data_IF_909968643680
#
_entry.id   IF_909968643680
#
_cell.length_a   1.000
_cell.length_b   1.000
_cell.length_c   1.000
_cell.angle_alpha   90.00
_cell.angle_beta   90.00
_cell.angle_gamma   90.00
#
_symmetry.space_group_name_H-M   'P 1'
#
loop_
_entity.id
_entity.type
_entity.pdbx_description
1 polymer ?
#
# COMPACT_ATOMS: atom_id res chain seq x y z
N UNK A 1 4.09 10.12 -23.19
CA UNK A 1 4.37 9.95 -21.88
C UNK A 1 4.13 8.23 -21.75
N UNK A 2 4.13 7.26 -20.96
CA UNK A 2 4.03 6.27 -20.66
C UNK A 2 3.35 6.10 -19.23
N UNK A 3 1.80 5.38 -19.19
CA UNK A 3 1.27 5.71 -17.90
C UNK A 3 0.93 3.84 -17.51
N UNK A 4 1.21 3.28 -16.39
CA UNK A 4 0.44 2.24 -15.91
C UNK A 4 0.05 2.06 -14.43
N UNK A 5 -1.23 1.55 -14.49
CA UNK A 5 -1.71 1.39 -13.09
C UNK A 5 -1.39 -0.06 -12.52
N UNK A 6 -0.65 0.09 -11.26
CA UNK A 6 -0.81 -2.19 -11.06
C UNK A 6 -1.59 -2.02 -9.98
N UNK A 7 -2.92 -2.80 -9.45
CA UNK A 7 -3.58 -2.93 -8.65
C UNK A 7 -3.26 -4.35 -8.14
N UNK A 8 -3.40 -4.00 -6.64
CA UNK A 8 -2.93 -5.42 -5.81
C UNK A 8 -4.83 -5.38 -5.08
N UNK A 9 -5.40 -7.16 -6.39
CA UNK A 9 -6.59 -6.87 -6.06
C UNK A 9 -7.08 -7.51 -4.57
N UNK A 10 -5.74 -7.98 -3.94
CA UNK A 10 -6.02 -8.45 -2.36
C UNK A 10 -6.53 -7.53 -1.25
N UNK A 11 -5.76 -6.28 -1.44
CA UNK A 11 -5.68 -4.90 -0.46
C UNK A 11 -6.11 -3.86 -1.34
N UNK A 12 -6.41 -4.08 -2.05
CA UNK A 12 -7.12 -2.57 -3.24
C UNK A 12 -6.10 -1.39 -3.52
N UNK A 13 -4.64 -1.61 -2.84
CA UNK A 13 -3.78 -0.73 -3.31
C UNK A 13 -3.27 -0.49 -4.37
N UNK A 14 -3.27 0.76 -4.94
CA UNK A 14 -2.51 1.46 -6.27
C UNK A 14 -1.67 1.52 -6.20
N UNK A 15 -0.62 1.43 -7.37
CA UNK A 15 0.88 1.80 -7.82
C UNK A 15 1.37 2.09 -8.75
N UNK A 16 1.72 3.24 -9.08
CA UNK A 16 1.50 3.81 -10.51
C UNK A 16 3.78 3.89 -11.01
N UNK A 17 3.68 3.27 -12.46
CA UNK A 17 4.93 3.26 -13.21
C UNK A 17 4.47 4.49 -14.26
N UNK A 18 4.92 6.21 -14.12
CA UNK A 18 5.12 6.66 -14.89
C UNK A 18 6.15 6.90 -15.80
N UNK A 19 6.53 6.96 -16.99
CA UNK A 19 7.90 7.49 -17.54
C UNK A 19 7.65 7.70 -19.28
N UNK A 20 8.74 8.48 -19.52
CA UNK A 20 9.27 9.21 -20.75
C UNK A 20 9.85 7.96 -21.84
N UNK A 21 9.22 7.74 -22.68
CA UNK A 21 9.92 6.64 -23.66
C UNK A 21 11.46 6.87 -24.27
N UNK A 22 11.27 8.30 -24.26
CA UNK A 22 12.40 9.17 -25.08
C UNK A 22 13.53 9.13 -24.08
N UNK A 23 13.12 9.81 -22.80
CA UNK A 23 14.50 9.58 -21.54
C UNK A 23 14.89 8.38 -21.17
N UNK A 24 13.80 7.33 -21.64
CA UNK A 24 14.63 5.97 -21.38
C UNK A 24 14.22 5.85 -19.98
N UNK A 25 13.12 6.61 -18.97
CA UNK A 25 13.21 7.08 -17.67
C UNK A 25 11.97 7.02 -17.08
N UNK A 26 11.36 6.37 -16.24
CA UNK A 26 10.47 5.72 -14.90
C UNK A 26 10.96 6.49 -13.14
N UNK A 27 9.36 6.96 -13.02
CA UNK A 27 9.49 7.24 -11.23
C UNK A 27 8.24 5.82 -10.97
N UNK A 28 7.96 5.37 -10.37
CA UNK A 28 7.20 4.69 -9.32
C UNK A 28 6.70 5.05 -8.34
N UNK A 29 5.60 4.79 -8.36
CA UNK A 29 4.47 5.90 -6.77
C UNK A 29 3.73 5.06 -6.45
N UNK A 30 3.96 5.07 -4.92
CA UNK A 30 3.40 3.85 -3.99
C UNK A 30 3.99 2.38 -4.40
N UNK A 31 5.17 2.38 -4.06
CA UNK A 31 5.47 0.77 -4.36
C UNK A 31 5.21 0.13 -3.32
N UNK A 32 4.33 -1.22 -3.59
CA UNK A 32 4.15 -2.22 -2.75
C UNK A 32 5.28 -3.52 -2.49
N UNK A 33 5.76 -4.15 -1.39
CA UNK A 33 6.76 -4.54 -1.09
C UNK A 33 6.80 -6.20 -1.82
N UNK A 34 5.52 -6.50 -1.71
CA UNK A 34 5.19 -7.62 -2.40
C UNK A 34 5.02 -7.94 -4.05
N UNK A 35 5.64 -6.71 -4.84
CA UNK A 35 5.17 -6.09 -5.75
C UNK A 35 6.43 -5.69 -6.62
N UNK A 36 7.90 -5.50 -5.46
CA UNK A 36 9.13 -4.65 -6.16
C UNK A 36 9.13 -5.48 -7.85
N UNK A 37 9.38 -6.78 -8.09
CA UNK A 37 9.86 -7.59 -9.09
C UNK A 37 9.08 -6.86 -10.35
N UNK A 38 7.66 -6.88 -9.86
CA UNK A 38 6.70 -6.84 -10.76
C UNK A 38 7.15 -5.12 -11.69
N UNK A 39 7.42 -4.31 -10.76
CA UNK A 39 8.25 -2.85 -11.31
C UNK A 39 8.73 -2.96 -12.26
N UNK A 40 9.92 -4.08 -11.47
CA UNK A 40 11.47 -4.10 -12.38
C UNK A 40 11.05 -4.39 -13.94
N UNK A 41 10.13 -5.78 -13.91
CA UNK A 41 9.25 -5.94 -15.33
C UNK A 41 9.20 -5.38 -16.01
N UNK A 42 7.97 -4.70 -15.32
CA UNK A 42 6.93 -3.63 -16.11
C UNK A 42 8.02 -2.32 -17.07
N UNK A 43 9.38 -2.22 -15.89
CA UNK A 43 9.79 -0.83 -16.67
C UNK A 43 10.99 -1.63 -17.97
N UNK A 44 11.34 -2.75 -17.52
CA UNK A 44 12.30 -3.03 -18.06
C UNK A 44 11.41 -3.52 -19.86
N UNK A 45 10.40 -4.38 -19.71
CA UNK A 45 9.73 -4.44 -20.91
C UNK A 45 8.87 -3.15 -21.76
N UNK A 46 9.34 -1.80 -21.28
CA UNK A 46 9.26 -0.38 -22.15
C UNK A 46 10.32 -0.05 -22.28
N UNK A 47 11.45 -1.01 -21.75
CA UNK A 47 12.50 -0.17 -21.98
C UNK A 47 13.19 1.11 -21.33
N UNK A 48 12.32 1.00 -19.91
CA UNK A 48 12.72 1.82 -18.88
C UNK A 48 13.86 1.43 -17.88
N UNK A 49 14.36 2.83 -17.14
CA UNK A 49 15.05 2.39 -16.13
C UNK A 49 14.44 3.63 -15.11
N UNK A 50 13.84 2.87 -14.04
CA UNK A 50 13.29 3.46 -12.95
C UNK A 50 14.43 4.43 -11.81
N UNK A 51 13.70 5.49 -12.00
CA UNK A 51 14.98 7.04 -11.87
C UNK A 51 14.78 7.24 -10.47
N UNK A 52 13.42 7.52 -10.19
CA UNK A 52 12.75 7.82 -8.92
C UNK A 52 11.73 6.94 -8.50
N UNK A 53 11.78 7.21 -7.06
CA UNK A 53 10.46 6.24 -6.60
C UNK A 53 9.71 7.25 -5.61
N UNK A 54 8.58 7.61 -5.55
CA UNK A 54 7.15 8.42 -4.72
C UNK A 54 6.55 7.68 -4.22
N UNK A 55 6.54 8.54 -3.32
CA UNK A 55 5.64 8.00 -1.48
C UNK A 55 4.57 9.02 -1.62
N UNK A 56 3.24 8.73 -1.77
CA UNK A 56 2.26 9.99 -1.48
C UNK A 56 2.23 10.37 -0.02
N UNK A 57 2.31 9.10 0.35
CA UNK A 57 2.20 9.56 1.97
C UNK A 57 3.05 7.85 2.75
N UNK A 58 2.98 8.33 4.52
CA UNK A 58 3.03 7.22 4.87
C UNK A 58 2.29 6.10 5.62
N UNK A 59 2.43 5.04 4.43
CA UNK A 59 0.95 4.21 4.40
C UNK A 59 1.32 3.41 5.77
N UNK A 60 -0.30 3.03 5.93
CA UNK A 60 -0.72 1.88 7.50
C UNK A 60 -0.69 0.89 7.47
N UNK A 61 -1.65 0.71 5.87
CA UNK A 61 -2.17 -0.36 5.73
C UNK A 61 -1.44 -1.83 5.06
N UNK A 62 -0.28 -1.12 4.22
CA UNK A 62 0.62 -2.16 3.86
C UNK A 62 2.43 -1.85 4.04
N UNK A 63 3.53 -2.14 4.14
CA UNK A 63 4.50 -2.08 3.88
C UNK A 63 5.23 -1.79 2.72
N UNK A 64 5.46 -0.60 2.38
CA UNK A 64 5.98 0.11 0.92
C UNK A 64 7.44 -0.46 1.46
N UNK A 65 7.09 -1.04 -0.41
CA UNK A 65 8.76 -1.62 -1.37
C UNK A 65 9.87 -0.49 -2.14
N UNK A 66 9.51 0.60 -1.25
CA UNK A 66 10.75 1.67 -1.68
C UNK A 66 11.66 1.48 -1.01
N UNK A 67 11.90 0.70 -0.55
CA UNK A 67 13.79 0.24 -0.02
C UNK A 67 14.01 -1.20 -0.73
N UNK A 68 13.34 -1.85 -0.71
CA UNK A 68 13.70 -2.92 -1.82
C UNK A 68 13.63 -2.32 -2.71
N UNK A 69 12.88 -1.53 -3.41
CA UNK A 69 13.43 -1.00 -4.71
C UNK A 69 14.34 -0.52 -5.17
N UNK A 70 14.78 0.86 -4.21
CA UNK A 70 15.56 1.37 -3.85
C UNK A 70 16.88 0.79 -4.02
N UNK A 71 17.07 -0.27 -3.32
CA UNK A 71 18.29 -1.23 -3.52
C UNK A 71 18.95 -1.90 -4.52
N UNK A 72 17.57 -2.38 -5.10
CA UNK A 72 18.09 -3.07 -6.55
C UNK A 72 18.29 -1.17 -7.72
N UNK A 73 17.80 -0.82 -7.28
CA UNK A 73 17.68 0.23 -8.56
C UNK A 73 18.26 1.28 -8.51
N UNK A 74 18.98 1.61 -6.83
CA UNK A 74 19.66 2.89 -6.46
C UNK A 74 18.56 4.16 -7.21
N UNK A 75 17.42 4.45 -6.84
CA UNK A 75 16.80 5.23 -7.40
C UNK A 75 16.33 6.16 -6.06
N UNK A 76 16.45 7.08 -5.98
CA UNK A 76 16.32 8.02 -4.86
C UNK A 76 14.55 7.68 -4.26
N UNK A 77 14.60 7.90 -3.13
CA UNK A 77 12.96 7.96 -2.25
C UNK A 77 12.80 9.62 -1.76
N UNK A 78 11.66 9.80 -2.72
CA UNK A 78 11.08 11.06 -2.25
C UNK A 78 10.03 10.87 -1.67
N UNK A 79 9.88 10.98 -0.32
CA UNK A 79 8.63 11.76 0.80
C UNK A 79 8.77 12.88 1.17
N UNK A 80 7.62 13.40 1.06
CA UNK A 80 7.40 14.23 1.71
C UNK A 80 8.29 14.54 3.36
N UNK A 81 8.67 16.40 3.65
CA UNK A 81 9.47 16.52 4.85
C UNK A 81 8.70 16.18 5.96
N UNK A 82 7.83 16.03 6.10
CA UNK A 82 6.82 15.69 7.26
C UNK A 82 6.27 14.46 7.63
N UNK A 83 6.93 13.47 6.61
CA UNK A 83 7.34 12.13 6.62
C UNK A 83 7.82 11.25 7.87
N UNK A 84 8.61 12.32 8.56
CA UNK A 84 9.87 11.69 9.40
C UNK A 84 10.18 10.15 9.74
N UNK A 85 11.15 10.09 8.27
CA UNK A 85 11.80 8.37 7.90
C UNK A 85 13.17 8.44 8.41
N UNK A 86 13.21 7.91 8.42
CA UNK A 86 15.05 7.46 9.01
C UNK A 86 15.67 6.81 8.37
N UNK A 87 15.30 6.45 7.06
CA UNK A 87 16.29 5.91 6.16
C UNK A 87 16.84 7.17 5.08
N UNK A 88 17.61 7.02 4.00
CA UNK A 88 18.13 7.47 3.33
C UNK A 88 16.94 7.79 2.16
N UNK A 89 16.76 9.08 1.98
CA UNK A 89 15.53 9.57 1.60
C UNK A 89 15.98 10.96 0.79
N UNK A 90 15.71 11.60 -0.04
CA UNK A 90 15.08 13.28 -0.76
C UNK A 90 14.10 13.25 -0.34
N UNK A 91 14.11 14.54 0.39
CA UNK A 91 12.81 15.28 0.95
C UNK A 91 12.06 16.31 -0.73
N UNK A 92 10.84 16.37 0.03
CA UNK A 92 9.91 17.03 -1.14
C UNK A 92 8.77 17.63 -0.24
N UNK A 93 8.78 18.93 -1.00
CA UNK A 93 7.74 19.91 -0.42
C UNK A 93 6.75 20.31 -1.39
N UNK A 94 6.11 21.39 -0.77
CA UNK A 94 4.97 21.91 -1.89
C UNK A 94 5.26 22.91 -2.83
N UNK A 95 5.16 22.09 -3.96
CA UNK A 95 5.32 23.22 -5.18
C UNK A 95 7.00 22.54 -6.38
N UNK A 96 7.20 21.69 -5.76
CA UNK A 96 8.93 21.01 -6.07
C UNK A 96 8.16 20.22 -7.16
N UNK A 97 9.20 20.23 -8.53
CA UNK A 97 8.87 19.49 -9.39
C UNK A 97 9.70 18.86 -10.01
N UNK A 98 9.59 17.27 -10.15
CA UNK A 98 10.07 16.74 -10.90
C UNK A 98 10.38 16.27 -12.26
N UNK A 99 11.09 16.64 -12.92
CA UNK A 99 11.27 16.06 -14.49
C UNK A 99 12.06 14.76 -14.88
N UNK A 100 11.20 14.44 -16.13
CA UNK A 100 11.69 12.82 -16.82
C UNK A 100 11.16 13.14 -18.29
N UNK A 101 12.04 13.79 -18.75
CA UNK A 101 11.82 13.64 -20.18
C UNK A 101 11.03 15.04 -20.50
N UNK A 102 9.74 14.66 -21.27
CA UNK A 102 8.45 15.43 -21.32
C UNK A 102 7.49 14.91 -20.30
N UNK A 103 8.04 14.60 -19.20
CA UNK A 103 7.07 14.34 -18.08
C UNK A 103 6.99 15.28 -16.94
N UNK A 104 6.42 15.66 -16.89
CA UNK A 104 6.82 16.98 -15.69
C UNK A 104 5.27 16.71 -14.67
N UNK A 105 6.19 16.60 -13.17
CA UNK A 105 5.28 15.69 -11.87
C UNK A 105 5.26 17.42 -11.12
N UNK A 106 4.55 17.67 -10.73
CA UNK A 106 4.27 18.54 -9.45
C UNK A 106 3.71 17.98 -8.68
N UNK A 107 4.80 18.46 -7.07
CA UNK A 107 4.29 17.96 -5.92
C UNK A 107 2.90 19.22 -5.45
N UNK A 108 2.25 18.59 -4.88
CA UNK A 108 1.27 19.62 -4.19
C UNK A 108 0.95 18.16 -2.68
N UNK A 109 1.51 19.68 -1.64
CA UNK A 109 1.70 19.02 0.01
C UNK A 109 -0.22 18.81 -0.18
N UNK A 110 -0.85 17.69 0.48
CA UNK A 110 -2.21 17.78 1.30
C UNK A 110 -2.74 17.25 2.11
N UNK A 111 -1.75 17.47 3.11
CA UNK A 111 -2.29 16.88 4.40
C UNK A 111 -3.66 16.72 4.71
N UNK A 112 -4.09 15.67 5.55
CA UNK A 112 -5.49 15.30 5.59
C UNK A 112 -6.07 13.64 5.87
N UNK A 113 -5.38 13.06 5.01
CA UNK A 113 -5.08 11.38 5.22
C UNK A 113 -3.88 11.16 6.57
N UNK A 114 -2.91 11.80 5.74
CA UNK A 114 -1.67 11.96 7.22
C UNK A 114 -1.28 13.44 6.65
N UNK A 115 0.20 13.78 7.78
CA UNK A 115 0.63 14.92 7.91
C UNK A 115 1.48 15.05 6.63
N UNK A 116 1.64 13.80 6.38
CA UNK A 116 2.66 14.23 5.02
C UNK A 116 2.15 13.95 3.42
N UNK A 117 0.88 13.73 3.70
CA UNK A 117 0.18 13.56 2.06
C UNK A 117 0.57 14.43 1.39
N UNK A 118 0.44 13.94 -0.09
CA UNK A 118 0.95 14.83 -1.59
C UNK A 118 0.17 14.01 -2.34
N UNK A 119 -0.52 15.26 -3.14
CA UNK A 119 -0.69 14.94 -4.81
C UNK A 119 0.11 15.21 -5.37
N UNK A 120 0.44 14.49 -6.37
CA UNK A 120 1.25 14.31 -7.70
C UNK A 120 0.38 15.00 -9.46
N UNK A 121 0.81 16.43 -9.33
CA UNK A 121 0.13 16.30 -10.35
C UNK A 121 0.98 16.48 -11.64
N UNK A 122 0.62 15.51 -12.77
CA UNK A 122 1.52 15.35 -14.08
C UNK A 122 0.89 15.53 -15.11
N UNK A 123 1.89 16.19 -16.06
CA UNK A 123 1.48 16.81 -16.99
C UNK A 123 2.44 16.13 -17.95
N UNK A 124 2.05 15.94 -19.32
CA UNK A 124 3.01 15.54 -20.77
C UNK A 124 3.20 16.77 -21.37
N UNK A 125 4.08 17.07 -21.04
CA UNK A 125 5.02 18.75 -22.09
C UNK A 125 4.81 18.43 -23.32
N UNK A 126 4.54 17.11 -23.81
CA UNK A 126 4.69 16.99 -25.75
C UNK A 126 3.25 17.23 -25.93
N UNK A 127 2.14 17.41 -25.34
CA UNK A 127 1.15 17.74 -25.78
C UNK A 127 0.21 18.73 -24.92
N UNK A 128 0.88 19.64 -23.93
CA UNK A 128 0.60 20.38 -23.02
C UNK A 128 0.75 21.35 -22.29
N UNK A 129 0.53 22.20 -21.41
CA UNK A 129 1.18 22.58 -20.00
C UNK A 129 0.30 22.41 -19.30
N UNK A 130 -1.27 21.73 -18.97
CA UNK A 130 -1.47 21.48 -17.94
C UNK A 130 -1.74 20.13 -17.01
N UNK A 131 -2.01 20.10 -16.24
CA UNK A 131 -1.82 18.68 -16.15
C UNK A 131 -3.22 18.41 -16.73
N UNK A 132 -2.21 16.08 -17.06
CA UNK A 132 -3.39 15.69 -17.45
C UNK A 132 -4.20 14.90 -16.42
N UNK A 133 -3.53 14.07 -15.80
CA UNK A 133 -4.03 13.87 -14.59
C UNK A 133 -3.26 13.65 -12.83
N UNK A 134 -3.93 13.41 -11.78
CA UNK A 134 -3.77 13.87 -10.66
C UNK A 134 -3.21 12.26 -10.13
N UNK A 135 -2.42 11.74 -9.77
CA UNK A 135 -2.53 11.08 -8.62
C UNK A 135 -2.41 11.51 -7.10
N UNK A 136 -3.31 10.79 -6.03
CA UNK A 136 -4.49 11.74 -5.19
C UNK A 136 -4.07 11.18 -3.95
N UNK A 137 -2.92 10.13 -3.89
CA UNK A 137 -2.62 9.21 -3.00
C UNK A 137 -4.01 8.35 -1.95
N UNK A 138 -4.34 9.20 -0.76
CA UNK A 138 -5.40 8.81 -0.47
C UNK A 138 -6.20 10.37 0.40
N UNK A 139 -6.01 11.06 -0.43
CA UNK A 139 -6.50 12.25 0.14
C UNK A 139 -7.81 12.05 -0.58
N UNK A 140 -8.27 11.66 -2.11
CA UNK A 140 -9.50 11.34 -2.58
C UNK A 140 -9.48 10.34 -3.84
N UNK A 141 -10.99 9.67 -3.18
CA UNK A 141 -10.92 8.29 -3.84
C UNK A 141 -11.89 8.54 -4.70
N UNK A 142 -12.51 7.72 -5.41
CA UNK A 142 -13.11 7.36 -6.31
C UNK A 142 -14.65 7.14 -5.88
N UNK A 143 -15.37 8.32 -5.11
CA UNK A 143 -16.86 8.24 -4.60
C UNK A 143 -16.25 8.25 -2.75
N UNK A 144 -15.36 8.78 -2.20
CA UNK A 144 -14.83 8.71 -1.08
C UNK A 144 -13.89 10.22 -1.26
N UNK A 145 -13.09 10.10 -0.26
CA UNK A 145 -12.09 10.33 0.59
C UNK A 145 -11.17 10.26 1.43
N UNK A 146 -10.09 9.65 2.01
CA UNK A 146 -9.35 9.55 3.10
C UNK A 146 -9.79 9.84 4.08
N UNK A 147 -9.51 8.88 5.00
CA UNK A 147 -9.93 8.93 6.53
C UNK A 147 -8.77 9.53 7.39
N UNK A 148 -9.27 10.38 8.43
CA UNK A 148 -8.34 11.85 8.90
C UNK A 148 -7.94 11.37 9.88
N UNK A 149 -8.47 9.51 10.65
CA UNK A 149 -8.34 9.35 11.99
C UNK A 149 -7.19 9.30 12.43
N UNK A 150 -6.24 9.36 11.61
CA UNK A 150 -4.72 9.33 12.15
C UNK A 150 -4.31 10.31 12.89
N UNK A 151 -5.12 11.73 12.37
CA UNK A 151 -4.30 12.80 12.72
C UNK A 151 -5.96 13.42 13.41
N UNK A 152 -7.17 13.05 13.24
CA UNK A 152 -8.65 13.35 14.26
C UNK A 152 -8.99 14.55 13.36
N UNK A 153 -9.70 15.32 14.16
CA UNK A 153 -10.17 16.46 13.76
C UNK A 153 -9.47 17.38 13.24
N UNK A 154 -7.71 17.60 13.43
CA UNK A 154 -6.81 18.90 12.80
C UNK A 154 -7.07 18.26 11.59
N UNK A 155 -6.79 17.02 11.66
CA UNK A 155 -6.88 16.32 9.97
C UNK A 155 -8.10 16.50 9.28
N UNK A 156 -8.93 16.30 9.65
CA UNK A 156 -10.23 16.48 9.07
C UNK A 156 -10.27 17.93 8.71
N UNK A 157 -9.51 18.79 9.26
CA UNK A 157 -9.88 20.48 8.68
C UNK A 157 -8.73 20.37 7.93
N UNK A 158 -7.45 20.35 8.02
CA UNK A 158 -6.75 20.17 7.04
C UNK A 158 -6.95 19.12 5.51
N UNK A 159 -7.74 18.11 5.39
CA UNK A 159 -7.86 17.72 4.52
C UNK A 159 -9.15 18.62 3.73
N UNK A 160 -9.78 19.16 3.88
CA UNK A 160 -10.67 20.18 3.67
C UNK A 160 -10.22 21.20 2.97
N UNK A 161 -9.33 21.83 3.38
CA UNK A 161 -8.39 23.03 2.94
C UNK A 161 -7.44 22.03 1.50
N UNK A 162 -7.39 20.76 2.19
CA UNK A 162 -6.11 20.52 0.77
C UNK A 162 -6.90 20.44 -0.86
N UNK A 163 -8.72 19.64 -0.24
CA UNK A 163 -9.35 19.88 -1.40
C UNK A 163 -9.18 20.82 -2.42
N UNK A 164 -9.91 22.20 -1.11
CA UNK A 164 -10.19 23.06 -1.61
C UNK A 164 -8.85 23.94 -2.43
N UNK A 165 -8.13 23.79 -1.99
CA UNK A 165 -6.69 24.67 -2.36
C UNK A 165 -5.86 23.95 -3.70
N UNK A 166 -6.38 22.48 -3.59
CA UNK A 166 -5.44 21.72 -4.79
C UNK A 166 -5.77 21.25 -5.77
N UNK A 167 -7.15 20.16 -5.13
CA UNK A 167 -8.10 19.63 -5.83
C UNK A 167 -9.03 20.18 -6.55
N UNK A 168 -9.61 20.60 -6.15
CA UNK A 168 -10.76 21.17 -6.44
C UNK A 168 -10.60 22.96 -7.07
N UNK A 169 -9.78 23.46 -7.67
CA UNK A 169 -9.23 24.07 -8.56
C UNK A 169 -9.13 23.49 -9.92
N UNK A 170 -8.78 22.56 -10.07
CA UNK A 170 -8.55 21.71 -11.25
C UNK A 170 -9.74 21.83 -12.19
N UNK A 171 -9.01 21.65 -13.60
CA UNK A 171 -10.11 21.29 -14.49
C UNK A 171 -10.93 20.21 -14.68
N UNK A 172 -12.60 19.83 -14.93
CA UNK A 172 -13.24 19.19 -15.19
C UNK A 172 -12.92 17.75 -15.44
N UNK A 173 -11.96 17.80 -16.33
CA UNK A 173 -11.34 17.05 -17.24
C UNK A 173 -9.98 16.04 -17.27
N UNK A 174 -9.29 17.00 -15.74
CA UNK A 174 -7.96 16.14 -15.21
C UNK A 174 -8.50 15.00 -14.43
N UNK A 175 -8.10 13.76 -14.84
CA UNK A 175 -8.04 12.13 -14.81
C UNK A 175 -7.61 12.02 -12.68
N UNK A 176 -8.00 11.84 -12.17
CA UNK A 176 -8.53 11.43 -10.67
C UNK A 176 -8.01 9.93 -10.13
N UNK A 177 -6.44 9.55 -9.84
CA UNK A 177 -5.76 8.08 -9.34
C UNK A 177 -5.46 8.17 -7.93
N UNK A 178 -6.42 7.30 -7.59
CA UNK A 178 -6.29 7.49 -6.13
C UNK A 178 -5.01 6.00 -5.59
N UNK A 179 -4.27 6.17 -4.51
CA UNK A 179 -3.77 5.32 -3.85
C UNK A 179 -3.97 3.95 -3.34
N UNK A 180 -5.85 3.83 -3.70
CA UNK A 180 -6.62 2.39 -3.26
C UNK A 180 -7.88 2.57 -4.01
N UNK A 181 -8.55 1.57 -4.22
CA UNK A 181 -9.72 1.37 -4.37
C UNK A 181 -10.65 0.62 -3.97
N UNK A 182 -11.96 0.03 -4.69
CA UNK A 182 -12.50 -0.99 -3.83
C UNK A 182 -12.05 -2.04 -2.73
N UNK A 183 -12.41 -2.34 -1.49
CA UNK A 183 -11.77 -3.69 -0.94
C UNK A 183 -10.44 -3.19 -0.06
N UNK A 184 -10.31 -1.57 0.21
CA UNK A 184 -9.19 -1.04 1.02
C UNK A 184 -10.09 -0.74 1.92
N UNK A 185 -9.18 -0.90 3.49
CA UNK A 185 -9.76 -0.10 3.78
C UNK A 185 -9.44 1.65 4.87
N UNK A 186 -8.51 2.47 4.02
CA UNK A 186 -8.53 3.40 3.83
C UNK A 186 -9.37 3.93 3.46
N UNK A 187 -10.58 4.01 3.04
CA UNK A 187 -11.40 4.99 2.60
C UNK A 187 -13.06 4.16 2.62
N UNK A 188 -14.12 5.13 2.70
CA UNK A 188 -15.43 4.03 2.86
C UNK A 188 -16.35 4.17 1.55
N UNK A 189 -17.00 2.78 1.07
CA UNK A 189 -18.02 3.06 -0.04
C UNK A 189 -17.29 3.14 -1.13
N UNK A 190 -15.73 2.98 -1.78
CA UNK A 190 -15.14 3.04 -2.87
C UNK A 190 -15.54 2.27 -3.75
N UNK A 191 -16.02 3.04 -4.85
CA UNK A 191 -15.88 2.47 -6.36
C UNK A 191 -14.71 1.59 -6.61
N UNK A 192 -15.02 0.37 -7.37
CA UNK A 192 -14.23 -0.44 -7.85
C UNK A 192 -13.56 0.16 -9.35
N UNK A 193 -13.97 0.86 -10.00
CA UNK A 193 -13.21 2.08 -10.97
C UNK A 193 -12.04 2.46 -10.08
N UNK A 194 -10.99 2.14 -11.11
CA UNK A 194 -9.61 2.88 -10.54
C UNK A 194 -9.22 3.60 -11.07
N UNK A 195 -9.58 4.45 -11.54
CA UNK A 195 -9.72 5.87 -11.60
C UNK A 195 -11.51 6.75 -12.04
N UNK A 196 -10.91 8.38 -11.84
CA UNK A 196 -12.05 8.95 -11.92
C UNK A 196 -11.54 10.73 -12.82
N UNK A 197 -12.43 11.37 -12.28
CA UNK A 197 -12.04 12.83 -13.26
C UNK A 197 -12.48 13.87 -12.44
N UNK A 198 -11.87 14.95 -11.75
CA UNK A 198 -12.19 16.09 -10.97
C UNK A 198 -14.17 16.47 -11.58
N UNK A 199 -13.82 16.66 -12.82
CA UNK A 199 -15.55 16.74 -12.92
C UNK A 199 -16.34 16.03 -12.18
N UNK A 200 -16.39 14.78 -12.39
CA UNK A 200 -16.97 13.60 -12.01
C UNK A 200 -17.15 13.60 -10.44
N UNK A 201 -16.55 13.53 -9.70
CA UNK A 201 -15.70 14.08 -8.21
C UNK A 201 -16.37 14.66 -7.81
N UNK A 202 -16.00 15.97 -8.31
CA UNK A 202 -17.22 17.14 -7.62
C UNK A 202 -18.71 17.70 -7.81
N UNK A 203 -19.21 16.45 -8.77
CA UNK A 203 -20.41 16.61 -8.68
C UNK A 203 -20.84 15.43 -7.74
N UNK A 204 -20.39 14.25 -7.92
CA UNK A 204 -21.05 13.13 -7.29
C UNK A 204 -20.38 12.43 -6.01
N UNK A 205 -19.21 13.30 -5.83
CA UNK A 205 -18.72 12.30 -4.62
C UNK A 205 -18.98 13.39 -3.03
N UNK A 206 -19.85 12.41 -2.24
CA UNK A 206 -20.59 13.33 -0.94
C UNK A 206 -19.64 13.80 -0.94
N UNK A 207 -18.96 13.58 -0.28
CA UNK A 207 -17.60 14.23 0.39
C UNK A 207 -17.59 15.62 -0.11
N UNK A 208 -17.46 15.84 -1.34
CA UNK A 208 -17.23 17.18 -2.16
C UNK A 208 -18.13 18.13 -2.18
N UNK A 209 -19.55 17.59 -1.52
CA UNK A 209 -20.53 18.71 -1.78
C UNK A 209 -21.31 19.40 -0.75
N UNK A 210 -20.32 19.35 0.77
CA UNK A 210 -20.49 20.16 1.95
C UNK A 210 -19.70 21.56 1.15
N UNK A 211 -20.41 22.71 2.03
CA UNK A 211 -19.88 23.68 1.85
C UNK A 211 -19.05 24.76 2.73
N UNK A 212 -19.80 24.36 4.26
CA UNK A 212 -19.03 24.46 5.24
C UNK A 212 -17.98 23.60 5.56
N UNK A 213 -17.15 23.73 6.55
CA UNK A 213 -15.67 23.29 6.89
C UNK A 213 -16.25 21.97 7.89
N UNK A 214 -17.23 22.90 8.82
CA UNK A 214 -17.81 22.18 10.32
C UNK A 214 -18.46 21.05 9.76
N UNK A 215 -19.53 21.08 8.52
CA UNK A 215 -20.27 19.94 8.38
C UNK A 215 -19.62 18.71 7.61
N UNK A 216 -18.51 19.01 6.57
CA UNK A 216 -17.40 18.32 6.28
C UNK A 216 -16.83 17.59 7.50
N UNK A 217 -16.01 18.13 8.30
CA UNK A 217 -15.41 17.51 9.53
C UNK A 217 -16.00 16.65 10.28
N UNK A 218 -17.70 16.92 10.72
CA UNK A 218 -18.36 16.30 11.16
C UNK A 218 -18.89 14.90 10.24
N UNK A 219 -18.85 15.30 9.34
CA UNK A 219 -19.33 13.66 7.94
C UNK A 219 -18.43 12.86 7.90
N UNK A 220 -17.13 13.29 7.95
CA UNK A 220 -15.97 12.59 7.36
C UNK A 220 -15.25 11.61 8.99
N UNK A 221 -15.47 12.08 9.99
CA UNK A 221 -15.35 12.20 11.24
C UNK A 221 -16.22 10.80 11.97
N UNK A 222 -17.86 11.10 11.20
CA UNK A 222 -18.55 10.04 12.14
C UNK A 222 -18.70 8.63 11.93
N UNK A 223 -18.85 7.72 12.26
CA UNK A 223 -18.95 6.37 12.17
C UNK A 223 -17.54 5.48 11.94
N UNK A 224 -16.32 6.19 12.31
CA UNK A 224 -14.85 5.62 12.08
C UNK A 224 -14.41 4.14 12.45
N UNK A 225 -14.28 3.32 11.66
CA UNK A 225 -14.20 1.89 11.99
C UNK A 225 -12.90 2.28 13.07
N UNK A 226 -12.96 0.98 13.85
CA UNK A 226 -11.63 0.84 14.97
C UNK A 226 -10.02 0.72 14.20
N UNK A 227 -9.27 1.21 14.46
CA UNK A 227 -8.09 1.17 13.74
C UNK A 227 -7.48 0.32 14.15
N UNK A 228 -6.86 -0.79 12.72
CA UNK A 228 -6.29 -2.05 13.11
C UNK A 228 -5.30 -2.15 13.69
N UNK A 229 -4.62 -2.70 14.94
CA UNK A 229 -4.16 -2.88 15.85
C UNK A 229 -2.27 -3.07 15.21
N UNK A 230 -2.12 -3.60 13.52
CA UNK A 230 -1.06 -3.37 12.40
C UNK A 230 -0.59 -1.84 12.42
N UNK A 231 -1.68 -1.32 12.76
CA UNK A 231 -1.28 -0.14 11.81
C UNK A 231 0.06 0.72 12.31
N UNK A 232 0.09 0.96 13.60
CA UNK A 232 1.47 1.23 14.22
C UNK A 232 2.74 0.82 14.22
N UNK A 233 2.73 -0.75 13.93
CA UNK A 233 4.25 -1.40 13.55
C UNK A 233 3.92 -1.39 12.13
N UNK A 234 3.19 -0.88 11.19
CA UNK A 234 3.21 -0.74 9.31
C UNK A 234 3.74 0.93 9.21
N UNK A 235 3.45 1.90 10.08
CA UNK A 235 3.86 2.85 10.09
C UNK A 235 5.55 3.25 10.57
N UNK A 236 5.05 2.55 11.76
CA UNK A 236 6.64 2.27 12.40
C UNK A 236 7.61 1.91 11.16
N UNK A 237 7.42 0.30 10.70
CA UNK A 237 8.28 -0.40 9.47
C UNK A 237 8.01 1.05 8.61
N UNK A 238 7.29 1.61 7.68
CA UNK A 238 7.15 2.26 6.37
C UNK A 238 8.46 3.48 7.29
N UNK A 239 8.33 4.08 8.15
CA UNK A 239 8.93 4.94 8.83
C UNK A 239 10.82 4.69 9.15
N UNK A 240 11.30 3.07 8.87
CA UNK A 240 11.72 2.77 8.99
C UNK A 240 12.76 3.08 10.73
N UNK A 241 11.67 3.10 11.96
CA UNK A 241 11.40 3.17 13.00
C UNK A 241 11.98 1.55 13.70
N UNK A 242 10.70 0.98 12.86
CA UNK A 242 11.08 -0.47 13.03
C UNK A 242 11.78 -1.39 11.99
N UNK A 243 12.78 -2.33 12.05
CA UNK A 243 13.08 -2.55 11.04
C UNK A 243 12.48 -3.83 10.16
N UNK A 244 12.83 -3.76 9.06
CA UNK A 244 12.34 -4.75 7.69
C UNK A 244 12.84 -5.78 7.83
N UNK A 245 11.74 -7.14 8.39
CA UNK A 245 12.84 -8.33 8.30
C UNK A 245 12.13 -9.28 7.06
N UNK A 246 13.20 -9.61 6.22
CA UNK A 246 13.04 -10.58 5.35
C UNK A 246 12.67 -12.16 5.68
N UNK A 247 11.76 -12.17 5.66
CA UNK A 247 11.69 -13.67 6.18
C UNK A 247 12.45 -14.67 5.40
N UNK A 248 13.03 -15.93 6.21
CA UNK A 248 13.92 -16.76 5.25
C UNK A 248 12.96 -18.24 5.82
N UNK A 249 12.41 -18.55 5.54
CA UNK A 249 11.77 -19.81 6.06
C UNK A 249 12.55 -20.94 5.49
N UNK A 250 12.87 -21.87 6.47
CA UNK A 250 13.28 -22.69 6.36
C UNK A 250 12.27 -24.41 6.21
N UNK A 251 12.27 -25.61 6.42
CA UNK A 251 12.39 -26.54 6.42
C UNK A 251 11.96 -26.73 7.35
N UNK A 252 11.21 -27.49 8.27
CA UNK A 252 11.07 -28.14 9.57
C UNK A 252 10.30 -29.62 9.56
N UNK A 253 11.31 -30.59 9.58
CA UNK A 253 11.06 -31.97 10.10
C UNK A 253 9.44 -31.90 11.14
N UNK A 254 8.68 -32.81 11.22
CA UNK A 254 7.80 -33.17 12.13
C UNK A 254 8.02 -32.99 13.35
N UNK A 255 9.18 -33.86 13.96
CA UNK A 255 9.74 -33.39 15.32
C UNK A 255 10.02 -32.27 15.42
N UNK A 256 10.82 -31.39 14.82
CA UNK A 256 11.02 -29.86 14.86
C UNK A 256 10.00 -29.41 15.03
N UNK A 257 8.63 -29.28 14.31
CA UNK A 257 7.79 -28.30 14.34
C UNK A 257 7.16 -28.57 15.53
N UNK A 258 6.55 -30.05 16.29
CA UNK A 258 6.36 -30.58 17.26
C UNK A 258 7.24 -29.73 18.35
N UNK A 259 8.24 -29.73 18.33
CA UNK A 259 9.36 -28.76 19.51
C UNK A 259 9.22 -27.55 19.14
N UNK A 260 8.83 -26.84 18.42
CA UNK A 260 8.31 -25.52 18.15
C UNK A 260 7.27 -25.02 18.59
N UNK A 261 6.08 -26.03 18.23
CA UNK A 261 5.02 -25.65 18.70
C UNK A 261 4.84 -25.46 20.15
N UNK A 262 5.34 -26.53 20.98
CA UNK A 262 5.40 -26.42 22.54
C UNK A 262 6.32 -25.31 22.88
N UNK A 263 7.17 -24.76 22.08
CA UNK A 263 7.94 -23.89 22.76
C UNK A 263 6.86 -22.61 22.40
N UNK A 264 5.66 -22.30 21.97
CA UNK A 264 4.79 -20.82 21.88
C UNK A 264 4.79 -20.74 20.37
N UNK A 265 5.88 -21.70 19.29
CA UNK A 265 5.67 -21.08 17.85
C UNK A 265 4.12 -21.24 17.03
N UNK A 266 3.31 -20.68 16.09
CA UNK A 266 2.36 -21.04 16.01
C UNK A 266 2.14 -21.51 14.42
N UNK A 267 1.19 -22.72 14.38
CA UNK A 267 1.41 -23.17 13.10
C UNK A 267 0.32 -22.24 12.11
N UNK A 268 0.52 -21.57 10.77
CA UNK A 268 -0.71 -21.16 10.15
C UNK A 268 -0.61 -21.89 8.98
N UNK A 269 -2.00 -22.79 9.57
CA UNK A 269 -2.48 -23.51 8.12
C UNK A 269 -3.21 -23.02 6.66
N UNK A 270 -2.44 -22.82 5.57
CA UNK A 270 -2.77 -22.58 4.60
C UNK A 270 -3.85 -22.91 3.60
N UNK A 271 -4.26 -24.27 4.13
CA UNK A 271 -4.85 -25.08 2.88
C UNK A 271 -6.12 -24.79 3.44
N UNK A 272 -7.56 -25.23 2.50
CA UNK A 272 -8.55 -24.84 2.42
C UNK A 272 -9.19 -25.39 4.13
N UNK A 273 -10.70 -24.71 4.28
CA UNK A 273 -11.13 -25.21 5.57
C UNK A 273 -11.73 -26.16 5.88
N UNK A 274 -12.13 -27.26 4.22
CA UNK A 274 -12.68 -28.67 4.75
C UNK A 274 -11.02 -29.95 4.55
N UNK A 275 -10.34 -29.18 4.24
CA UNK A 275 -8.81 -30.38 4.00
C UNK A 275 -8.50 -29.95 5.84
N UNK A 276 -8.21 -28.34 6.39
CA UNK A 276 -8.05 -28.43 7.77
C UNK A 276 -9.11 -29.05 9.09
N UNK A 277 -10.12 -29.32 8.48
CA UNK A 277 -11.02 -29.54 9.48
C UNK A 277 -10.95 -31.29 9.54
N UNK A 278 -10.88 -32.04 8.41
CA UNK A 278 -10.48 -33.25 8.51
C UNK A 278 -9.50 -33.84 9.23
N UNK A 279 -8.46 -32.97 9.06
CA UNK A 279 -6.79 -32.96 10.21
C UNK A 279 -5.92 -32.10 10.43
N UNK A 280 -5.88 -31.05 11.34
CA UNK A 280 -4.33 -30.02 11.70
C UNK A 280 -3.59 -30.81 11.99
N UNK A 281 -2.81 -29.64 12.36
CA UNK A 281 -1.77 -29.23 13.54
C UNK A 281 -2.53 -28.76 15.39
N UNK A 282 -2.59 -29.25 16.46
CA UNK A 282 -3.24 -29.29 17.29
C UNK A 282 -3.00 -27.54 17.59
N UNK A 283 -3.59 -26.57 17.71
CA UNK A 283 -3.25 -25.02 18.14
C UNK A 283 -3.40 -24.39 16.78
N UNK A 284 -3.03 -24.94 15.62
CA UNK A 284 -3.15 -24.03 13.94
C UNK A 284 -3.77 -23.58 14.31
N UNK A 285 -3.76 -22.18 13.42
CA UNK A 285 -4.75 -21.01 12.69
C UNK A 285 -4.77 -21.20 11.41
N UNK A 286 -6.35 -21.54 11.09
CA UNK A 286 -6.44 -21.82 9.64
C UNK A 286 -6.92 -20.29 9.00
N UNK A 287 -6.03 -20.04 7.88
CA UNK A 287 -6.02 -19.00 6.95
C UNK A 287 -5.88 -19.30 5.67
N UNK A 288 -6.88 -20.01 4.89
CA UNK A 288 -6.75 -20.64 3.29
C UNK A 288 -6.01 -19.38 2.84
N UNK A 289 -5.39 -19.65 1.67
CA UNK A 289 -4.12 -18.42 1.02
C UNK A 289 -5.34 -18.19 0.02
N UNK A 290 -6.48 -18.77 -0.28
CA UNK A 290 -6.70 -18.06 -1.69
C UNK A 290 -8.61 -17.53 -1.13
N UNK A 291 -8.13 -17.30 0.25
CA UNK A 291 -8.92 -16.36 1.04
C UNK A 291 -9.18 -14.89 0.47
N UNK A 292 -10.24 -14.03 0.13
CA UNK A 292 -10.06 -12.91 0.36
C UNK A 292 -8.93 -11.85 1.34
N UNK A 293 -8.29 -11.32 1.53
CA UNK A 293 -7.64 -10.62 2.96
C UNK A 293 -6.94 -11.65 3.66
N UNK A 294 -6.04 -12.57 2.69
CA UNK A 294 -5.50 -13.44 3.49
C UNK A 294 -4.33 -13.00 4.71
N UNK A 295 -3.42 -12.17 3.76
CA UNK A 295 -2.62 -11.71 5.16
C UNK A 295 -3.35 -11.04 6.21
N UNK A 296 -4.05 -10.09 5.69
CA UNK A 296 -4.46 -8.86 6.44
C UNK A 296 -4.68 -10.28 7.66
N UNK A 297 -5.78 -11.05 7.47
CA UNK A 297 -6.74 -12.16 8.24
C UNK A 297 -5.54 -12.83 9.42
N UNK A 298 -4.14 -13.01 8.39
CA UNK A 298 -3.04 -13.42 9.37
C UNK A 298 -2.67 -12.44 10.30
N UNK A 299 -2.81 -11.80 9.93
CA UNK A 299 -2.13 -10.21 11.15
C UNK A 299 -3.24 -10.11 11.91
N UNK A 300 -4.06 -9.90 11.85
CA UNK A 300 -4.96 -9.72 12.84
C UNK A 300 -5.48 -10.96 14.15
N UNK A 301 -5.04 -12.18 13.44
CA UNK A 301 -5.17 -13.35 14.33
C UNK A 301 -4.10 -14.02 14.98
N UNK A 302 -2.70 -13.98 14.42
CA UNK A 302 -1.24 -14.16 15.04
C UNK A 302 -1.39 -12.64 16.16
N UNK A 303 -0.52 -13.48 17.12
CA UNK A 303 -0.03 -12.52 18.24
C UNK A 303 1.05 -11.94 17.53
N UNK A 304 1.50 -10.96 18.11
CA UNK A 304 2.92 -9.98 17.55
C UNK A 304 4.07 -10.67 18.21
N UNK A 305 5.25 -10.65 17.13
CA UNK A 305 6.55 -11.24 17.69
C UNK A 305 6.73 -12.61 18.33
N UNK A 306 5.49 -13.65 17.96
CA UNK A 306 5.52 -14.78 17.89
C UNK A 306 6.06 -15.47 16.59
N UNK A 307 7.43 -16.30 16.57
CA UNK A 307 7.66 -17.02 15.72
C UNK A 307 6.20 -17.95 14.93
N UNK A 308 6.16 -17.86 13.63
CA UNK A 308 4.89 -18.65 13.05
C UNK A 308 5.94 -19.78 11.68
N UNK A 309 5.22 -20.86 11.71
CA UNK A 309 5.68 -21.71 10.56
C UNK A 309 4.55 -21.78 9.90
N UNK A 310 4.68 -22.09 8.71
CA UNK A 310 3.56 -22.12 7.39
C UNK A 310 3.07 -23.38 7.23
N UNK A 311 1.99 -23.87 6.87
CA UNK A 311 1.61 -25.41 6.99
C UNK A 311 0.77 -25.01 4.71
N UNK A 312 1.43 -25.36 4.46
CA UNK A 312 1.01 -25.09 2.62
C UNK A 312 0.51 -26.72 2.15
N UNK A 313 0.06 -26.64 1.01
CA UNK A 313 -0.20 -27.63 0.11
C UNK A 313 1.22 -27.69 -0.86
N UNK A 314 1.63 -26.90 -1.33
CA UNK A 314 2.76 -26.52 -2.28
C UNK A 314 3.64 -25.91 -2.04
N UNK A 315 4.73 -25.86 -2.73
CA UNK A 315 6.32 -24.45 -2.49
C UNK A 315 5.40 -23.79 -3.03
N UNK A 316 4.73 -23.45 -4.02
CA UNK A 316 3.98 -22.06 -4.59
C UNK A 316 3.57 -21.22 -3.81
N UNK A 317 2.64 -22.06 -2.96
CA UNK A 317 1.84 -21.10 -1.93
C UNK A 317 2.67 -20.52 -0.82
N UNK A 318 4.18 -21.45 -0.56
CA UNK A 318 4.67 -20.96 0.41
C UNK A 318 5.63 -19.36 -0.02
N UNK A 319 5.62 -19.45 -1.05
CA UNK A 319 6.11 -18.26 -1.90
C UNK A 319 5.69 -17.06 -1.66
N UNK A 320 3.96 -17.32 -2.62
CA UNK A 320 2.73 -16.69 -2.12
C UNK A 320 2.58 -15.99 -1.07
N UNK A 321 2.59 -17.05 0.37
CA UNK A 321 2.18 -16.53 1.65
C UNK A 321 3.67 -15.84 2.26
N UNK A 322 4.13 -16.10 1.98
CA UNK A 322 5.83 -14.88 2.66
C UNK A 322 5.43 -13.96 1.83
N UNK A 323 5.13 -14.25 0.61
CA UNK A 323 5.49 -12.32 -0.16
C UNK A 323 3.97 -11.64 0.87
N UNK A 324 2.97 -12.07 0.20
CA UNK A 324 1.56 -11.73 0.90
C UNK A 324 1.39 -11.00 2.46
N UNK A 325 2.23 -12.07 3.68
CA UNK A 325 2.29 -11.52 5.18
C UNK A 325 3.69 -10.87 5.00
N UNK A 326 4.68 -10.77 4.01
CA UNK A 326 5.48 -9.20 4.71
C UNK A 326 5.18 -8.22 4.05
N UNK A 327 4.45 -7.92 2.88
CA UNK A 327 2.97 -6.55 2.89
C UNK A 327 2.68 -6.34 4.13
N UNK A 328 2.21 -6.87 5.16
CA UNK A 328 0.99 -6.61 5.93
C UNK A 328 1.90 -6.39 6.96
N UNK A 329 3.56 -6.81 7.21
CA UNK A 329 4.01 -6.57 8.41
C UNK A 329 4.75 -7.67 8.91
N UNK A 330 3.86 -9.07 8.73
CA UNK A 330 3.74 -10.16 9.44
C UNK A 330 5.52 -10.78 8.96
N UNK A 331 6.39 -10.83 9.26
CA UNK A 331 8.09 -10.84 9.21
C UNK A 331 8.48 -12.13 10.03
N UNK A 332 7.77 -12.62 11.27
CA UNK A 332 8.25 -13.28 12.00
C UNK A 332 8.03 -14.79 11.58
N UNK A 333 8.13 -14.89 10.24
CA UNK A 333 7.94 -16.46 9.80
C UNK A 333 9.11 -17.24 9.20
N UNK A 334 9.32 -18.10 10.48
CA UNK A 334 10.66 -18.64 10.96
C UNK A 334 10.92 -20.46 9.85
N UNK A 335 9.57 -20.43 9.32
CA UNK A 335 9.81 -22.19 8.80
C UNK A 335 8.21 -22.78 8.15
N UNK A 336 8.28 -23.78 7.71
CA UNK A 336 7.39 -24.53 7.24
C UNK A 336 7.51 -25.84 7.45
N UNK A 337 6.29 -26.56 7.51
CA UNK A 337 6.51 -28.06 7.65
C UNK A 337 6.79 -28.69 6.42
N UNK A 338 8.02 -28.87 6.59
CA UNK A 338 8.48 -30.16 5.50
C UNK A 338 7.48 -31.41 4.93
N UNK A 339 6.75 -31.59 3.91
CA UNK A 339 5.85 -32.32 3.48
C UNK A 339 4.99 -32.17 4.23
N UNK A 340 4.30 -31.41 4.52
CA UNK A 340 2.77 -30.83 5.42
C UNK A 340 2.10 -31.94 6.31
N UNK A 341 0.99 -32.44 6.41
CA UNK A 341 0.44 -33.18 6.83
C UNK A 341 0.87 -34.75 6.62
N UNK A 342 1.76 -34.90 5.78
CA UNK A 342 1.64 -36.39 5.73
C UNK A 342 2.92 -37.00 6.66
N UNK A 343 3.99 -36.39 6.63
CA UNK A 343 4.68 -36.68 7.62
C UNK A 343 4.48 -35.74 9.39
N UNK A 344 3.38 -35.35 9.35
CA UNK A 344 3.28 -34.77 10.71
C UNK A 344 2.40 -36.09 11.42
N UNK A 345 1.78 -36.85 10.53
CA UNK A 345 0.81 -38.18 11.29
C UNK A 345 2.10 -39.28 12.28
#
# INVERSE_FOLDING_TARGET
MIFQQVLNEESGCLSYLIGCSEAGRALIVDPGRDRVHEYLRLAAKKGLTISHIVETHTHADHISGNRDLAELTRAPILVHRAAGVAFEHSEVSDGDELRIGSVRVQIAHTPGHTSDSICLLVTDLSRGDIPWFVLTGDMLFVGSVGRPDLGGAQAAQDAWESLHRVLLPLDDSVEVYPAHGAGSACGRAMSAKSGSTIGFERRFNPALQFKERGAFVDFIMRDLPPKPPSFEKIVGKNRGLVPLMAAKPRPYAAREAREAVQRGEIVVDLRDPATYGEMHVAGAINVWIESPQFAERVAGMVPAGVPLLLLAQGPSDLERAVQALARVGVDEVVGFLQWGMIEWR
#
